data_IF_643363022793
#
_entry.id   IF_643363022793
#
_cell.length_a   1.000
_cell.length_b   1.000
_cell.length_c   1.000
_cell.angle_alpha   90.00
_cell.angle_beta   90.00
_cell.angle_gamma   90.00
#
_symmetry.space_group_name_H-M   'P 1'
#
loop_
_entity.id
_entity.type
_entity.pdbx_description
1 polymer ?
#
# COMPACT_ATOMS: atom_id res chain seq x y z
N UNK A 1 4.96 6.29 -13.39
CA UNK A 1 3.48 5.68 -12.36
C UNK A 1 2.25 6.16 -13.40
N UNK A 2 1.69 5.81 -13.19
CA UNK A 2 -0.15 6.30 -13.41
C UNK A 2 -0.94 6.10 -12.98
N UNK A 3 -1.03 5.41 -11.48
CA UNK A 3 -1.48 6.14 -10.07
C UNK A 3 -0.95 5.66 -9.25
N UNK A 4 -1.65 6.65 -8.14
CA UNK A 4 -0.86 6.21 -6.96
C UNK A 4 -2.29 6.85 -5.83
N UNK A 5 -1.80 5.53 -4.91
CA UNK A 5 -2.44 5.83 -3.66
C UNK A 5 -2.10 6.45 -2.70
N UNK A 6 -2.78 7.30 -2.07
CA UNK A 6 -1.56 8.10 -0.56
C UNK A 6 -2.64 7.90 0.69
N UNK A 7 -2.00 7.45 2.27
CA UNK A 7 -2.65 8.04 3.21
C UNK A 7 -2.55 9.28 3.32
N UNK A 8 -3.88 9.72 3.93
CA UNK A 8 -4.36 11.25 4.45
C UNK A 8 -4.21 11.32 5.89
N UNK A 9 -3.82 11.79 7.19
CA UNK A 9 -4.01 11.67 8.28
C UNK A 9 -5.25 12.79 8.21
N UNK A 10 -6.04 12.11 8.88
CA UNK A 10 -7.51 12.49 9.26
C UNK A 10 -8.04 12.52 10.24
N UNK A 11 -7.34 13.66 11.30
CA UNK A 11 -7.38 14.29 12.47
C UNK A 11 -9.22 15.07 12.98
N UNK A 12 -9.24 15.94 11.57
CA UNK A 12 -10.30 16.48 11.53
C UNK A 12 -10.91 15.92 10.60
N UNK A 13 -12.16 16.58 10.30
CA UNK A 13 -13.46 16.37 9.58
C UNK A 13 -13.01 16.45 7.95
N UNK A 14 -12.72 15.71 6.73
CA UNK A 14 -12.44 15.94 5.07
C UNK A 14 -12.80 17.58 4.89
N UNK A 15 -13.71 18.05 5.28
CA UNK A 15 -14.43 19.31 4.79
C UNK A 15 -13.67 20.13 5.35
N UNK A 16 -12.55 20.44 6.61
CA UNK A 16 -11.94 21.16 7.13
C UNK A 16 -10.49 21.07 7.08
N UNK A 17 -9.70 19.93 6.85
CA UNK A 17 -8.70 18.93 6.93
C UNK A 17 -7.81 19.60 5.56
N UNK A 18 -6.59 20.34 5.73
CA UNK A 18 -5.62 21.41 4.98
C UNK A 18 -5.18 19.71 3.99
N UNK A 19 -5.11 18.44 4.95
CA UNK A 19 -4.62 17.40 3.61
C UNK A 19 -5.79 17.02 2.46
N UNK A 20 -6.63 17.24 2.68
CA UNK A 20 -7.89 16.93 2.10
C UNK A 20 -7.45 17.79 0.95
N UNK A 21 -8.28 19.31 1.43
CA UNK A 21 -8.46 20.45 0.54
C UNK A 21 -6.78 20.23 -0.07
N UNK A 22 -5.72 20.03 0.20
CA UNK A 22 -4.49 20.29 -0.87
C UNK A 22 -4.30 18.99 -1.84
N UNK A 23 -5.08 17.50 -1.51
CA UNK A 23 -4.95 16.39 -2.24
C UNK A 23 -5.90 16.90 -3.63
N UNK A 24 -7.09 17.36 -3.08
CA UNK A 24 -8.73 17.96 -3.75
C UNK A 24 -7.42 18.77 -5.27
N UNK A 25 -7.27 19.47 -4.67
CA UNK A 25 -6.87 20.46 -5.50
C UNK A 25 -5.59 19.93 -6.82
N UNK A 26 -4.45 19.23 -6.36
CA UNK A 26 -3.56 18.41 -6.90
C UNK A 26 -4.35 17.26 -7.70
N UNK A 27 -4.89 16.54 -7.10
CA UNK A 27 -6.11 15.48 -7.67
C UNK A 27 -6.60 16.46 -9.20
N UNK A 28 -7.46 17.16 -8.78
CA UNK A 28 -7.60 18.11 -9.82
C UNK A 28 -6.83 18.78 -11.04
N UNK A 29 -5.85 18.78 -10.61
CA UNK A 29 -4.94 19.46 -11.69
C UNK A 29 -3.90 18.52 -12.17
N UNK A 30 -4.03 17.14 -11.66
CA UNK A 30 -3.21 15.98 -12.17
C UNK A 30 -3.91 14.85 -13.41
N UNK A 31 -5.23 14.86 -12.65
CA UNK A 31 -6.41 14.32 -13.58
C UNK A 31 -5.85 13.62 -14.61
N UNK A 32 -5.53 14.24 -15.75
CA UNK A 32 -4.94 14.27 -17.06
C UNK A 32 -3.82 12.88 -16.98
N UNK A 33 -2.92 13.04 -15.80
CA UNK A 33 -1.60 12.60 -15.87
C UNK A 33 -1.60 11.33 -15.22
N UNK A 34 -2.83 11.47 -13.77
CA UNK A 34 -2.34 10.33 -12.77
C UNK A 34 -3.64 10.25 -12.28
N UNK A 35 -3.84 9.18 -11.78
CA UNK A 35 -4.93 8.61 -11.36
C UNK A 35 -4.38 8.62 -9.64
N UNK A 36 -5.13 9.67 -8.72
CA UNK A 36 -4.88 9.70 -7.69
C UNK A 36 -6.15 9.43 -6.69
N UNK A 37 -5.49 8.41 -5.64
CA UNK A 37 -6.78 8.04 -4.78
C UNK A 37 -5.59 8.38 -3.24
N UNK A 38 -7.32 9.05 -2.35
CA UNK A 38 -6.93 9.21 -1.28
C UNK A 38 -7.10 8.49 0.31
N UNK A 39 -6.70 8.00 1.01
CA UNK A 39 -7.17 7.19 2.11
C UNK A 39 -7.55 7.79 3.38
N UNK A 40 -8.58 7.98 3.98
CA UNK A 40 -8.54 8.62 5.01
C UNK A 40 -8.33 8.04 5.94
N UNK A 41 -6.68 8.00 6.98
CA UNK A 41 -6.08 7.31 7.59
C UNK A 41 -6.72 7.92 9.32
N UNK A 42 -6.87 7.13 9.90
CA UNK A 42 -6.89 7.29 11.68
C UNK A 42 -6.85 6.44 12.37
N UNK A 43 -6.63 6.60 13.81
CA UNK A 43 -6.55 5.98 14.70
C UNK A 43 -7.61 4.82 15.00
N UNK A 44 -7.77 3.49 15.19
CA UNK A 44 -8.88 2.80 15.02
C UNK A 44 -9.72 2.91 16.28
N UNK A 45 -9.49 3.51 17.18
CA UNK A 45 -10.25 4.17 18.17
C UNK A 45 -11.24 5.31 17.70
N UNK A 46 -10.74 5.93 16.51
CA UNK A 46 -12.36 7.23 16.57
C UNK A 46 -13.16 6.32 15.81
N UNK A 47 -13.34 5.06 15.32
CA UNK A 47 -14.49 4.42 15.23
C UNK A 47 -15.53 4.53 16.51
N UNK A 48 -15.31 5.10 17.69
CA UNK A 48 -16.15 5.16 18.60
C UNK A 48 -16.90 6.39 19.21
N UNK A 49 -16.35 7.31 17.81
CA UNK A 49 -16.73 8.65 18.64
C UNK A 49 -18.06 9.15 17.73
N UNK A 50 -18.71 9.62 18.30
CA UNK A 50 -19.99 10.21 17.55
C UNK A 50 -19.69 10.83 16.38
N UNK A 51 -18.94 11.76 15.94
CA UNK A 51 -18.88 12.13 14.31
C UNK A 51 -18.07 10.75 13.31
N UNK A 52 -17.97 9.96 13.60
CA UNK A 52 -17.81 8.81 12.78
C UNK A 52 -18.03 8.68 11.78
N UNK A 53 -19.77 8.47 11.91
CA UNK A 53 -20.19 8.00 10.37
C UNK A 53 -20.57 9.13 9.91
N UNK A 54 -20.40 10.39 10.39
CA UNK A 54 -20.26 11.62 9.54
C UNK A 54 -19.00 11.79 8.66
N UNK A 55 -18.21 11.32 9.32
CA UNK A 55 -16.85 11.19 8.56
C UNK A 55 -16.69 10.43 7.83
N UNK A 56 -17.09 9.31 7.55
CA UNK A 56 -17.34 8.21 6.78
C UNK A 56 -18.26 8.80 5.59
N UNK A 57 -19.28 9.61 5.80
CA UNK A 57 -20.36 9.95 4.59
C UNK A 57 -19.21 11.29 3.72
N UNK A 58 -18.65 11.55 4.09
CA UNK A 58 -17.49 13.04 3.95
C UNK A 58 -16.42 11.98 2.58
N UNK A 59 -16.17 11.27 3.41
CA UNK A 59 -15.05 10.31 2.94
C UNK A 59 -15.59 9.90 1.58
N UNK A 60 -16.91 9.35 1.47
CA UNK A 60 -17.97 8.90 0.76
C UNK A 60 -18.44 9.81 -0.63
N UNK A 61 -18.37 10.84 -0.68
CA UNK A 61 -18.70 12.19 -0.94
C UNK A 61 -16.94 12.35 -1.85
N UNK A 62 -15.90 11.93 -1.51
CA UNK A 62 -15.03 12.34 -2.27
C UNK A 62 -14.04 11.42 -2.81
N UNK A 63 -14.85 10.23 -3.26
CA UNK A 63 -14.17 8.79 -3.73
C UNK A 63 -13.40 8.69 -2.89
N UNK A 64 -13.21 8.87 -1.75
CA UNK A 64 -11.89 8.26 -0.75
C UNK A 64 -12.17 6.85 -0.42
N UNK A 65 -11.21 6.29 0.32
CA UNK A 65 -11.20 5.36 0.87
C UNK A 65 -11.38 4.92 2.29
N UNK A 66 -11.90 4.34 2.73
CA UNK A 66 -11.61 4.59 4.84
C UNK A 66 -10.41 3.51 4.90
N UNK A 67 -9.60 4.54 6.10
CA UNK A 67 -8.26 3.86 6.70
C UNK A 67 -8.45 3.37 8.35
N UNK A 68 -7.64 3.01 8.74
CA UNK A 68 -7.39 2.41 9.41
C UNK A 68 -5.94 2.45 10.26
N UNK A 69 -5.50 2.96 11.06
CA UNK A 69 -4.11 2.19 11.94
C UNK A 69 -4.75 1.49 13.21
N UNK A 70 -4.28 0.40 12.96
CA UNK A 70 -4.80 -0.83 13.98
C UNK A 70 -3.23 -1.35 14.13
N UNK A 71 -2.82 -1.00 15.30
CA UNK A 71 -1.71 -0.89 16.02
C UNK A 71 -1.36 -1.91 17.08
N UNK A 72 -0.88 -2.73 17.73
CA UNK A 72 -0.70 -3.82 18.74
C UNK A 72 -1.77 -2.98 19.50
N UNK A 73 -2.40 -4.18 20.15
CA UNK A 73 -3.28 -4.14 21.45
C UNK A 73 -4.53 -2.75 20.95
N UNK A 74 -4.83 -2.41 19.99
CA UNK A 74 -5.85 -1.49 19.32
C UNK A 74 -6.76 -1.97 19.09
N UNK A 75 -6.68 -2.88 18.20
CA UNK A 75 -7.78 -3.76 18.07
C UNK A 75 -9.17 -4.92 18.83
N UNK A 76 -10.36 -4.45 18.74
CA UNK A 76 -11.11 -5.19 19.46
C UNK A 76 -11.89 -5.51 18.55
N UNK A 77 -13.07 -6.59 18.74
CA UNK A 77 -13.60 -7.36 17.93
C UNK A 77 -15.18 -5.84 17.93
N UNK A 78 -14.98 -5.30 18.34
CA UNK A 78 -16.32 -4.27 18.69
C UNK A 78 -15.66 -3.01 17.81
N UNK A 79 -14.96 -2.72 17.59
CA UNK A 79 -13.68 -1.61 16.93
C UNK A 79 -13.86 -1.74 15.52
N UNK A 80 -13.89 -3.29 14.98
CA UNK A 80 -13.23 -3.56 13.97
C UNK A 80 -14.75 -4.12 13.25
N UNK A 81 -15.81 -4.71 14.04
CA UNK A 81 -17.39 -4.39 13.81
C UNK A 81 -17.59 -2.96 12.99
N UNK A 82 -17.61 -2.47 14.18
CA UNK A 82 -18.25 -0.76 13.92
C UNK A 82 -17.61 0.05 12.42
N UNK A 83 -16.00 -0.25 12.65
CA UNK A 83 -15.30 0.15 11.36
C UNK A 83 -15.78 -0.52 9.56
N UNK A 84 -16.16 -1.91 9.72
CA UNK A 84 -16.98 -2.68 8.56
C UNK A 84 -18.47 -2.43 8.31
N UNK A 85 -19.03 -2.20 9.50
CA UNK A 85 -20.57 -1.98 9.24
C UNK A 85 -20.44 -0.02 8.73
N UNK A 86 -19.54 0.63 9.20
CA UNK A 86 -19.99 1.93 8.55
C UNK A 86 -19.28 2.16 7.36
N UNK A 87 -18.18 1.15 7.13
CA UNK A 87 -17.61 1.19 5.28
C UNK A 87 -18.49 0.71 4.88
N UNK A 88 -19.43 -0.62 5.08
CA UNK A 88 -20.36 -0.83 4.08
C UNK A 88 -21.53 -0.36 4.11
N UNK A 89 -21.45 1.04 4.65
CA UNK A 89 -23.23 1.61 4.98
C UNK A 89 -22.58 2.72 4.25
N UNK A 90 -21.89 3.37 3.73
CA UNK A 90 -21.26 4.68 2.86
C UNK A 90 -20.61 4.02 1.57
N UNK A 91 -20.65 2.21 1.58
CA UNK A 91 -20.18 2.06 0.24
C UNK A 91 -18.60 2.34 -0.41
N UNK A 92 -17.72 2.37 1.48
CA UNK A 92 -16.64 2.49 1.15
C UNK A 92 -15.59 1.13 1.39
N UNK A 93 -14.33 1.37 0.33
CA UNK A 93 -13.35 0.14 0.32
C UNK A 93 -12.75 0.50 1.61
N UNK A 94 -11.82 -0.45 2.18
CA UNK A 94 -11.26 -0.62 3.88
C UNK A 94 -9.35 -0.32 2.90
N UNK A 95 -8.86 0.26 3.45
CA UNK A 95 -7.41 0.40 3.40
C UNK A 95 -6.32 0.34 4.74
N UNK A 96 -6.17 -0.42 5.28
CA UNK A 96 -5.53 -0.60 6.89
C UNK A 96 -4.11 -1.08 7.19
N UNK A 97 -3.54 -0.32 7.97
CA UNK A 97 -2.66 -0.55 8.58
C UNK A 97 -2.53 -1.50 9.62
N UNK A 98 -2.15 -3.00 9.47
CA UNK A 98 -2.33 -3.77 10.02
C UNK A 98 -1.58 -4.97 10.97
N UNK A 99 -1.12 -4.75 11.41
CA UNK A 99 0.41 -5.28 12.61
C UNK A 99 1.69 -4.96 12.31
N UNK A 100 1.49 -3.60 12.34
CA UNK A 100 2.86 -3.29 11.91
C UNK A 100 4.10 -3.40 12.52
N UNK A 101 4.54 -4.95 12.99
CA UNK A 101 5.35 -5.10 14.38
C UNK A 101 5.63 -6.59 13.96
N UNK A 102 6.98 -7.07 14.82
CA UNK A 102 7.29 -8.03 14.76
C UNK A 102 6.77 -9.15 16.31
N UNK A 103 5.68 -8.32 16.84
CA UNK A 103 5.09 -8.93 17.76
C UNK A 103 4.16 -10.03 17.40
N UNK A 104 4.49 -11.43 16.99
CA UNK A 104 3.83 -12.82 17.33
C UNK A 104 2.69 -12.39 17.95
N UNK A 105 2.31 -11.60 18.85
CA UNK A 105 0.82 -11.86 19.27
C UNK A 105 -0.12 -11.02 19.04
N UNK A 106 0.39 -9.73 18.02
CA UNK A 106 -0.83 -9.06 17.35
C UNK A 106 -1.30 -9.76 16.63
N UNK A 107 -2.80 -9.42 16.71
CA UNK A 107 -3.95 -10.08 16.47
C UNK A 107 -5.12 -9.17 15.68
N UNK A 108 -4.50 -7.87 15.44
CA UNK A 108 -5.35 -6.80 14.22
C UNK A 108 -6.13 -7.58 13.08
N UNK A 109 -4.90 -8.37 12.60
CA UNK A 109 -4.93 -9.16 11.36
C UNK A 109 -6.37 -10.18 11.16
N UNK A 110 -6.17 -11.22 12.34
CA UNK A 110 -6.96 -12.30 12.30
C UNK A 110 -8.32 -11.40 12.73
N UNK A 111 -8.53 -10.56 13.39
CA UNK A 111 -9.58 -9.89 13.43
C UNK A 111 -10.45 -9.47 12.37
N UNK A 112 -9.77 -8.62 11.80
CA UNK A 112 -9.55 -7.92 9.96
C UNK A 112 -10.59 -9.64 9.26
N UNK A 113 -9.57 -10.39 9.01
CA UNK A 113 -10.15 -11.29 8.44
C UNK A 113 -11.53 -12.38 8.89
N UNK A 114 -11.83 -12.57 10.03
CA UNK A 114 -13.13 -12.91 10.89
C UNK A 114 -14.05 -11.59 10.39
N UNK A 115 -13.92 -10.51 10.40
CA UNK A 115 -14.97 -9.47 10.73
C UNK A 115 -15.27 -10.01 9.17
N UNK A 116 -14.35 -9.73 8.21
CA UNK A 116 -14.62 -9.85 6.45
C UNK A 116 -15.35 -10.68 6.19
N UNK A 117 -15.36 -12.03 6.85
CA UNK A 117 -15.50 -13.44 6.32
C UNK A 117 -16.72 -13.33 6.75
N UNK A 118 -17.49 -12.75 8.07
CA UNK A 118 -18.61 -12.71 9.25
C UNK A 118 -19.63 -11.66 8.60
N UNK A 119 -19.15 -10.79 8.08
CA UNK A 119 -19.69 -9.74 7.39
C UNK A 119 -20.16 -10.07 5.86
N UNK A 120 -19.41 -10.94 4.92
CA UNK A 120 -19.10 -10.99 3.50
C UNK A 120 -19.23 -9.81 2.90
N UNK A 121 -18.07 -8.97 3.70
CA UNK A 121 -18.24 -7.37 3.28
C UNK A 121 -17.79 -7.63 1.52
N UNK A 122 -18.19 -6.86 0.85
CA UNK A 122 -18.40 -6.65 -0.59
C UNK A 122 -17.37 -5.44 -0.93
N UNK A 123 -16.95 -4.55 0.01
CA UNK A 123 -15.95 -3.70 -0.84
C UNK A 123 -14.14 -3.80 -0.78
N UNK A 124 -13.58 -3.75 -1.19
CA UNK A 124 -12.33 -3.72 -1.21
C UNK A 124 -11.76 -3.64 -0.01
N UNK A 125 -10.51 -4.44 0.73
CA UNK A 125 -10.23 -4.77 1.32
C UNK A 125 -8.53 -4.90 1.37
N UNK A 126 -7.70 -3.85 1.44
CA UNK A 126 -6.50 -4.11 1.45
C UNK A 126 -5.92 -3.70 2.85
N UNK A 127 -5.05 -4.37 3.07
CA UNK A 127 -4.16 -5.12 4.49
C UNK A 127 -2.68 -4.59 4.15
N UNK A 128 -2.60 -3.18 4.72
CA UNK A 128 -0.68 -3.13 4.66
C UNK A 128 0.05 -3.23 5.84
N UNK A 129 1.40 -3.48 5.60
CA UNK A 129 2.11 -4.38 6.64
C UNK A 129 2.18 -5.53 7.00
N UNK A 130 1.40 -6.03 7.54
CA UNK A 130 1.39 -7.35 8.16
C UNK A 130 2.12 -8.18 8.73
N UNK A 131 3.45 -7.23 9.40
CA UNK A 131 4.68 -8.00 9.40
C UNK A 131 4.88 -9.38 10.62
N UNK A 132 3.68 -8.74 11.23
CA UNK A 132 3.41 -9.50 12.49
C UNK A 132 2.95 -11.29 11.98
N UNK A 133 2.35 -11.33 11.28
CA UNK A 133 2.55 -12.73 10.44
C UNK A 133 3.53 -13.65 10.16
N UNK A 134 4.71 -12.70 9.78
CA UNK A 134 5.89 -13.58 9.69
C UNK A 134 6.30 -14.28 10.79
N UNK A 135 6.15 -13.91 12.04
CA UNK A 135 6.50 -13.91 13.62
C UNK A 135 5.76 -14.99 14.05
N UNK A 136 4.24 -15.12 13.59
CA UNK A 136 3.63 -16.52 14.09
C UNK A 136 3.97 -17.80 13.84
N UNK A 137 3.56 -18.63 14.87
CA UNK A 137 3.63 -20.07 14.60
C UNK A 137 3.11 -20.70 12.86
N UNK A 138 4.23 -21.89 12.52
CA UNK A 138 4.14 -22.31 11.03
C UNK A 138 1.96 -22.28 11.15
N UNK A 139 1.52 -23.35 11.93
CA UNK A 139 0.32 -23.61 11.44
C UNK A 139 -0.53 -22.00 11.56
N UNK A 140 -0.53 -21.54 12.66
CA UNK A 140 -1.11 -20.23 13.07
C UNK A 140 -0.95 -19.17 11.54
N UNK A 141 0.13 -19.06 11.11
CA UNK A 141 0.47 -18.19 9.90
C UNK A 141 -0.36 -18.70 8.46
N UNK A 142 -0.54 -20.16 8.62
CA UNK A 142 -1.01 -20.77 7.76
C UNK A 142 -2.47 -20.51 7.56
N UNK A 143 -3.07 -20.99 8.97
CA UNK A 143 -4.57 -20.54 8.92
C UNK A 143 -5.04 -19.56 8.47
N UNK A 144 -4.14 -18.34 8.92
CA UNK A 144 -4.34 -17.14 8.55
C UNK A 144 -3.98 -15.96 6.93
N UNK A 145 -3.18 -17.40 6.35
CA UNK A 145 -2.87 -16.88 4.52
C UNK A 145 -4.35 -17.02 4.54
N UNK A 146 -4.56 -18.35 4.74
CA UNK A 146 -5.96 -19.28 3.81
C UNK A 146 -7.30 -17.98 4.33
N UNK A 147 -7.22 -17.42 5.12
CA UNK A 147 -8.33 -16.56 5.53
C UNK A 147 -8.22 -15.00 5.04
N UNK A 148 -7.05 -14.59 4.58
CA UNK A 148 -6.90 -13.72 4.07
C UNK A 148 -7.18 -14.04 2.23
N UNK A 149 -6.50 -15.15 1.89
CA UNK A 149 -7.14 -15.46 0.56
C UNK A 149 -8.69 -16.12 0.06
N UNK A 150 -9.45 -16.50 1.59
CA UNK A 150 -11.10 -16.58 1.36
C UNK A 150 -11.25 -15.58 0.99
N UNK A 151 -10.94 -14.27 2.14
CA UNK A 151 -11.94 -12.71 2.61
C UNK A 151 -11.34 -12.06 1.09
N UNK A 152 -10.79 -12.38 0.29
CA UNK A 152 -10.17 -11.98 -0.51
C UNK A 152 -9.64 -10.29 -0.59
N UNK A 153 -8.70 -10.31 0.57
CA UNK A 153 -8.01 -8.88 0.84
C UNK A 153 -7.16 -9.20 0.27
N UNK A 154 -6.29 -8.11 0.01
CA UNK A 154 -5.28 -7.39 -1.02
C UNK A 154 -4.34 -7.22 0.17
N UNK A 155 -2.74 -7.28 -0.32
CA UNK A 155 -1.68 -7.54 1.15
C UNK A 155 -0.55 -6.49 0.26
N UNK A 156 -0.26 -5.36 0.56
CA UNK A 156 0.74 -4.45 0.36
C UNK A 156 1.51 -4.55 1.65
N UNK A 157 2.92 -5.32 0.83
CA UNK A 157 4.28 -5.09 1.53
C UNK A 157 5.03 -4.12 1.20
N UNK A 158 5.71 -3.62 2.26
CA UNK A 158 6.25 -2.07 2.33
C UNK A 158 7.85 -2.87 2.87
N UNK A 159 8.52 -3.23 1.74
CA UNK A 159 9.57 -3.34 2.01
C UNK A 159 10.92 -2.95 2.76
N UNK A 160 10.61 -1.32 1.82
CA UNK A 160 11.55 -0.47 2.47
C UNK A 160 11.74 -0.01 3.81
N UNK A 161 10.45 0.70 4.18
CA UNK A 161 9.79 1.12 5.32
C UNK A 161 10.04 0.28 6.40
N UNK A 162 9.11 -0.89 6.41
CA UNK A 162 9.19 -2.00 7.58
C UNK A 162 10.66 -2.65 7.66
N UNK A 163 11.46 -2.90 6.53
CA UNK A 163 12.80 -3.14 6.55
C UNK A 163 13.68 -2.26 7.83
N UNK A 164 13.27 -0.59 7.20
CA UNK A 164 14.23 0.21 8.42
C UNK A 164 13.30 0.07 9.58
N UNK A 165 12.63 0.73 10.15
CA UNK A 165 11.90 0.71 10.91
C UNK A 165 11.73 -0.97 12.30
N UNK A 166 11.21 -1.90 11.59
CA UNK A 166 10.70 -3.09 12.47
C UNK A 166 12.24 -3.66 12.97
N UNK A 167 12.02 -3.97 14.31
CA UNK A 167 13.13 -4.38 15.42
C UNK A 167 13.91 -3.77 15.33
N UNK A 168 14.04 -1.84 15.20
CA UNK A 168 15.30 -1.17 15.54
C UNK A 168 15.30 -0.75 16.84
N UNK A 169 16.28 -0.79 17.64
CA UNK A 169 17.06 -0.71 18.79
C UNK A 169 18.32 -0.13 18.38
N UNK A 170 17.94 1.19 19.87
CA UNK A 170 19.81 1.31 20.05
C UNK A 170 20.80 0.92 20.06
N UNK A 171 21.74 0.97 19.47
CA UNK A 171 22.78 0.42 19.78
C UNK A 171 23.21 -1.20 19.35
N UNK A 172 22.01 -1.93 18.35
CA UNK A 172 21.92 -3.13 18.32
C UNK A 172 21.56 -3.75 16.92
N UNK A 173 21.93 -3.72 15.57
CA UNK A 173 21.51 -4.49 14.44
C UNK A 173 20.40 -4.58 14.67
N UNK A 174 19.28 -4.97 13.80
CA UNK A 174 17.85 -5.60 13.45
C UNK A 174 18.15 -7.04 13.33
N UNK A 175 17.47 -7.94 14.11
CA UNK A 175 17.60 -8.82 13.83
C UNK A 175 16.22 -9.71 12.90
N UNK A 176 15.54 -9.14 12.77
CA UNK A 176 14.31 -9.36 12.01
C UNK A 176 13.76 -8.58 10.83
N UNK A 177 13.78 -8.88 9.36
CA UNK A 177 13.64 -8.50 8.58
C UNK A 177 12.13 -7.37 8.63
N UNK A 178 11.40 -7.59 9.09
CA UNK A 178 10.06 -6.86 9.58
C UNK A 178 9.28 -7.02 7.71
N UNK A 179 9.23 -7.47 7.20
CA UNK A 179 8.62 -7.98 5.61
C UNK A 179 7.11 -9.23 6.15
N UNK A 180 6.22 -9.15 5.53
CA UNK A 180 5.07 -10.21 5.58
C UNK A 180 5.56 -11.16 4.86
N UNK A 181 5.08 -12.34 5.08
CA UNK A 181 5.46 -13.53 4.44
C UNK A 181 4.60 -13.86 2.74
N UNK A 182 5.46 -12.79 2.20
CA UNK A 182 4.56 -12.95 0.72
C UNK A 182 5.12 -14.07 -0.25
N UNK A 183 5.84 -14.89 0.05
CA UNK A 183 6.17 -16.12 -0.95
C UNK A 183 4.75 -16.94 -0.75
N UNK A 184 4.14 -16.95 0.81
CA UNK A 184 3.28 -18.07 0.91
C UNK A 184 1.81 -17.17 1.00
N UNK A 185 1.81 -15.98 1.02
CA UNK A 185 0.75 -15.33 0.94
C UNK A 185 0.52 -15.47 -0.77
N UNK A 186 1.65 -15.51 -1.13
CA UNK A 186 1.20 -15.43 -3.04
C UNK A 186 0.81 -16.92 -3.76
N UNK A 187 1.98 -17.58 -2.76
CA UNK A 187 1.23 -19.18 -3.17
C UNK A 187 0.03 -19.67 -2.69
N UNK A 188 -0.65 -19.02 -1.84
CA UNK A 188 -2.43 -19.10 -1.43
C UNK A 188 -3.07 -18.36 -2.36
N UNK A 189 -2.77 -17.49 -3.02
CA UNK A 189 -3.58 -16.80 -4.63
C UNK A 189 -4.06 -15.44 -4.14
N UNK A 190 -2.99 -14.79 -2.98
CA UNK A 190 -3.03 -13.53 -1.86
C UNK A 190 -2.74 -12.71 -3.24
N UNK A 191 -3.38 -11.65 -3.42
CA UNK A 191 -2.79 -10.36 -4.43
C UNK A 191 -1.79 -9.64 -3.42
N UNK A 192 -0.39 -9.90 -3.84
CA UNK A 192 0.30 -9.13 -2.66
C UNK A 192 1.11 -8.22 -4.24
N UNK A 193 0.82 -6.49 -3.57
CA UNK A 193 1.49 -5.83 -3.82
C UNK A 193 2.61 -5.40 -2.94
N UNK A 194 3.82 -4.73 -3.90
CA UNK A 194 4.92 -3.81 -3.10
C UNK A 194 4.68 -2.55 -3.09
N UNK A 195 4.65 -1.54 -2.42
CA UNK A 195 4.71 -0.11 -2.26
C UNK A 195 6.21 0.10 -1.37
N UNK A 196 5.99 1.70 -1.87
CA UNK A 196 7.57 2.58 -1.11
C UNK A 196 6.98 3.05 0.31
N UNK A 197 5.88 3.32 0.27
CA UNK A 197 5.29 3.78 2.22
C UNK A 197 6.10 4.98 2.23
N UNK A 198 6.40 5.39 2.98
CA UNK A 198 7.13 6.69 3.68
C UNK A 198 8.44 6.90 2.90
N UNK A 199 8.61 8.39 2.24
CA UNK A 199 9.59 8.92 1.33
C UNK A 199 10.03 10.06 2.11
N UNK A 200 11.13 10.35 2.38
CA UNK A 200 11.88 11.32 3.20
C UNK A 200 11.31 11.97 3.97
N UNK A 201 10.94 11.44 4.98
CA UNK A 201 10.07 11.86 6.40
C UNK A 201 10.46 11.26 7.82
N UNK A 202 10.24 11.45 8.95
CA UNK A 202 10.39 11.32 9.51
C UNK A 202 10.19 9.54 10.34
N UNK A 203 9.53 8.89 9.61
CA UNK A 203 9.64 7.64 9.61
C UNK A 203 10.55 6.89 8.53
N UNK A 204 10.97 7.04 7.40
CA UNK A 204 11.36 6.75 6.20
C UNK A 204 12.93 8.25 5.52
N UNK A 205 13.38 8.41 6.30
CA UNK A 205 14.67 9.85 5.74
C UNK A 205 14.70 9.64 4.20
N UNK A 206 15.17 8.56 3.81
CA UNK A 206 15.40 7.78 2.42
C UNK A 206 14.43 7.61 1.17
N UNK A 207 15.23 7.08 0.38
CA UNK A 207 14.33 6.18 -0.65
C UNK A 207 13.38 7.96 -1.89
N UNK A 208 12.65 7.14 -2.76
CA UNK A 208 11.83 8.07 -3.47
C UNK A 208 10.53 7.02 -3.93
N UNK A 209 9.83 7.49 -4.95
CA UNK A 209 9.02 6.93 -5.55
C UNK A 209 9.42 5.59 -6.74
N UNK A 210 10.30 5.69 -6.49
CA UNK A 210 11.40 4.50 -7.82
C UNK A 210 10.80 3.02 -7.16
N UNK A 211 9.74 2.37 -8.19
CA UNK A 211 9.21 1.15 -7.58
C UNK A 211 10.46 0.46 -8.09
N UNK A 212 11.28 0.61 -9.16
CA UNK A 212 12.44 -0.46 -9.39
C UNK A 212 13.35 -0.94 -8.11
N UNK A 213 13.48 0.40 -7.09
CA UNK A 213 14.02 0.13 -6.05
C UNK A 213 13.42 -0.90 -4.88
N UNK A 214 12.18 -0.27 -4.78
CA UNK A 214 11.27 -0.78 -3.65
C UNK A 214 11.19 -2.47 -4.31
N UNK A 215 11.26 -2.82 -5.48
CA UNK A 215 11.29 -4.14 -5.79
C UNK A 215 12.60 -5.12 -5.70
N UNK A 216 13.85 -3.92 -6.04
CA UNK A 216 14.90 -4.46 -5.19
C UNK A 216 15.01 -4.79 -3.84
N UNK A 217 14.76 -3.96 -2.95
CA UNK A 217 14.76 -4.11 -1.79
C UNK A 217 13.57 -5.84 -1.02
N UNK A 218 12.21 -5.40 -2.06
CA UNK A 218 11.78 -6.77 -1.67
C UNK A 218 12.20 -8.12 -2.30
N UNK A 219 13.30 -7.89 -3.23
CA UNK A 219 13.63 -9.14 -3.98
C UNK A 219 15.13 -9.77 -2.73
N UNK A 220 15.74 -8.61 -2.40
CA UNK A 220 16.30 -8.55 -0.95
C UNK A 220 15.89 -9.50 -0.11
N UNK A 221 15.01 -8.55 0.80
CA UNK A 221 14.58 -9.30 2.12
C UNK A 221 13.69 -10.64 1.69
N UNK A 222 13.17 -10.39 1.07
CA UNK A 222 12.03 -11.51 0.38
C UNK A 222 12.66 -13.00 -0.03
N UNK A 223 13.76 -13.10 -0.50
CA UNK A 223 15.09 -13.96 -1.67
C UNK A 223 13.63 -14.45 -2.38
N UNK A 224 13.33 -13.39 -3.46
CA UNK A 224 12.48 -13.69 -4.70
C UNK A 224 12.97 -14.10 -5.82
N UNK A 225 14.10 -14.22 -5.87
CA UNK A 225 15.27 -14.30 -6.73
C UNK A 225 14.81 -15.74 -8.29
N UNK A 226 13.93 -16.76 -7.23
CA UNK A 226 13.14 -17.75 -7.80
C UNK A 226 12.58 -17.02 -9.13
N UNK A 227 11.65 -16.20 -9.28
CA UNK A 227 11.12 -15.58 -10.13
C UNK A 227 10.31 -14.51 -10.36
N UNK A 228 11.23 -13.65 -10.74
CA UNK A 228 11.64 -12.04 -10.74
C UNK A 228 10.00 -11.30 -11.68
N UNK A 229 10.05 -12.26 -12.73
CA UNK A 229 8.84 -11.73 -13.71
C UNK A 229 8.16 -12.04 -12.99
N UNK A 230 7.30 -12.86 -12.15
CA UNK A 230 6.29 -13.00 -11.71
C UNK A 230 5.91 -12.12 -10.20
N UNK A 231 7.28 -11.73 -10.42
CA UNK A 231 7.37 -11.04 -8.73
C UNK A 231 7.19 -8.98 -9.22
N UNK A 232 7.49 -8.84 -10.84
CA UNK A 232 6.87 -7.58 -11.05
C UNK A 232 5.95 -7.61 -11.41
N UNK A 233 4.82 -8.67 -11.35
CA UNK A 233 3.64 -7.95 -10.92
C UNK A 233 2.81 -7.34 -9.71
N UNK A 234 4.08 -7.68 -8.43
CA UNK A 234 3.57 -6.73 -7.14
C UNK A 234 3.62 -5.29 -7.42
N UNK A 235 4.25 -4.84 -8.13
CA UNK A 235 4.60 -3.62 -8.83
C UNK A 235 3.65 -2.53 -9.59
N UNK A 236 3.06 -3.49 -10.45
CA UNK A 236 1.95 -3.12 -11.69
C UNK A 236 0.55 -3.47 -11.12
N UNK A 237 0.46 -5.04 -11.95
CA UNK A 237 -0.65 -5.35 -11.96
C UNK A 237 -1.50 -5.68 -10.53
N UNK A 238 -0.53 -6.13 -9.33
CA UNK A 238 -1.23 -6.10 -7.73
C UNK A 238 -1.55 -4.85 -6.85
N UNK A 239 -0.71 -3.71 -7.42
CA UNK A 239 -1.55 -2.73 -6.94
C UNK A 239 -2.80 -1.95 -7.77
N UNK A 240 -2.55 -2.32 -8.87
CA UNK A 240 -3.75 -1.80 -10.22
C UNK A 240 -4.99 -2.69 -9.59
N UNK A 241 -5.27 -3.64 -8.90
CA UNK A 241 -5.78 -4.72 -8.85
C UNK A 241 -6.23 -3.71 -7.46
N UNK A 242 -5.38 -3.45 -6.18
CA UNK A 242 -5.94 -3.23 -5.21
C UNK A 242 -6.64 -2.15 -5.20
N UNK A 243 -6.13 -1.49 -6.35
CA UNK A 243 -6.70 0.32 -6.34
C UNK A 243 -8.17 0.08 -6.92
N UNK A 244 -8.46 -0.91 -7.07
CA UNK A 244 -9.92 -1.38 -8.38
C UNK A 244 -9.66 -0.46 -9.63
N UNK A 245 -8.27 -0.29 -10.13
CA UNK A 245 -8.01 0.07 -11.56
C UNK A 245 -7.78 -0.99 -12.66
N UNK A 246 -9.10 -2.16 -12.88
CA UNK A 246 -9.01 -2.44 -14.34
C UNK A 246 -8.07 -2.34 -14.93
N UNK A 247 -7.45 -3.72 -15.78
CA UNK A 247 -6.61 -3.14 -16.86
C UNK A 247 -5.53 -2.37 -16.93
N UNK A 248 -5.42 -1.48 -15.88
CA UNK A 248 -3.95 -1.08 -15.49
C UNK A 248 -2.53 -1.94 -14.71
N UNK A 249 -1.36 -1.59 -15.18
CA UNK A 249 -0.01 -1.91 -14.92
C UNK A 249 -0.08 -3.65 -15.69
N UNK A 250 -0.42 -3.80 -16.75
CA UNK A 250 -0.57 -4.57 -18.02
C UNK A 250 -0.40 -4.33 -19.38
N UNK A 251 0.67 -4.72 -19.76
CA UNK A 251 0.72 -4.28 -21.25
C UNK A 251 -0.63 -5.80 -22.22
N UNK A 252 -1.22 -5.05 -22.43
CA UNK A 252 -2.34 -6.10 -23.74
C UNK A 252 -2.69 -5.49 -24.72
N UNK A 253 -2.87 -6.18 -25.79
CA UNK A 253 -3.69 -5.81 -27.27
C UNK A 253 -4.70 -4.91 -26.51
N UNK A 254 -4.83 -3.35 -27.67
CA UNK A 254 -5.75 -2.55 -27.38
C UNK A 254 -5.75 -1.82 -25.69
N UNK A 255 -4.72 -2.20 -24.86
CA UNK A 255 -4.81 -1.60 -23.74
C UNK A 255 -3.79 -0.58 -23.68
N UNK A 256 -3.98 0.15 -22.60
CA UNK A 256 -2.58 2.03 -22.44
C UNK A 256 -1.20 1.62 -22.92
N UNK A 257 -0.72 1.98 -23.66
CA UNK A 257 0.86 2.01 -23.99
C UNK A 257 1.62 2.89 -23.29
N UNK A 258 1.63 2.29 -21.98
CA UNK A 258 2.01 2.47 -20.43
C UNK A 258 3.34 1.94 -20.16
N UNK A 259 4.63 2.26 -20.20
CA UNK A 259 5.36 0.89 -19.72
C UNK A 259 6.50 2.01 -19.24
N UNK A 260 7.85 0.99 -18.61
CA UNK A 260 8.95 1.68 -18.46
C UNK A 260 9.91 0.28 -19.30
N UNK A 261 10.80 0.53 -20.08
CA UNK A 261 12.06 -0.04 -20.73
C UNK A 261 13.14 0.54 -19.93
N UNK A 262 13.90 -0.64 -19.41
CA UNK A 262 14.87 -0.33 -19.00
C UNK A 262 16.17 -0.84 -20.00
N UNK A 263 17.42 -0.27 -19.75
CA UNK A 263 18.36 -1.28 -20.43
C UNK A 263 19.06 -1.94 -19.70
N UNK A 264 18.76 -3.10 -19.61
CA UNK A 264 19.26 -4.11 -18.81
C UNK A 264 18.98 -5.28 -19.98
N UNK A 265 20.13 -6.36 -19.99
CA UNK A 265 19.75 -7.78 -20.37
C UNK A 265 19.11 -8.96 -19.76
N UNK A 266 18.50 -8.57 -18.55
CA UNK A 266 17.89 -9.56 -17.72
C UNK A 266 17.63 -9.00 -16.39
N UNK A 267 17.09 -9.53 -15.76
CA UNK A 267 16.55 -9.40 -14.43
C UNK A 267 17.80 -9.76 -13.56
N UNK A 268 18.75 -10.27 -13.50
CA UNK A 268 20.41 -9.57 -12.70
C UNK A 268 20.83 -9.15 -13.06
N UNK A 269 21.26 -8.28 -14.20
CA UNK A 269 21.54 -7.13 -14.51
C UNK A 269 20.79 -5.71 -14.26
N UNK A 270 19.74 -6.08 -14.25
CA UNK A 270 18.54 -4.53 -13.85
C UNK A 270 18.60 -4.74 -12.16
N UNK A 271 18.61 -5.89 -11.58
CA UNK A 271 18.98 -5.57 -10.00
C UNK A 271 20.16 -5.32 -9.19
N UNK A 272 21.24 -5.76 -10.59
CA UNK A 272 22.75 -5.56 -9.64
C UNK A 272 23.28 -3.81 -9.83
N UNK A 273 22.11 -3.20 -10.72
CA UNK A 273 22.71 -1.81 -10.62
C UNK A 273 21.98 -0.84 -9.74
N UNK A 274 22.48 0.32 -9.25
CA UNK A 274 21.44 0.96 -8.56
C UNK A 274 20.58 2.14 -9.13
N UNK A 275 21.61 2.61 -10.58
CA UNK A 275 20.89 3.49 -11.48
C UNK A 275 20.93 2.77 -12.90
N UNK A 276 19.26 2.43 -13.29
CA UNK A 276 19.38 1.92 -14.43
C UNK A 276 19.01 2.81 -15.51
N UNK A 277 19.34 2.91 -16.43
CA UNK A 277 18.80 3.97 -17.61
C UNK A 277 17.59 3.50 -18.51
N UNK A 278 16.47 4.33 -18.19
CA UNK A 278 15.31 3.59 -18.60
C UNK A 278 14.66 4.71 -19.35
N UNK A 279 13.68 4.06 -20.40
CA UNK A 279 12.38 5.13 -21.09
C UNK A 279 11.25 4.97 -20.43
N UNK A 280 10.63 6.10 -19.99
CA UNK A 280 9.33 6.33 -19.67
C UNK A 280 8.32 6.16 -20.60
N UNK A 281 7.20 5.17 -21.45
CA UNK A 281 6.90 5.70 -22.42
C UNK A 281 4.99 6.13 -21.67
N UNK A 282 4.33 6.82 -22.25
CA UNK A 282 2.84 6.94 -21.65
C UNK A 282 1.94 7.62 -22.77
N UNK A 283 1.11 6.45 -23.40
CA UNK A 283 0.10 6.49 -24.11
C UNK A 283 1.01 6.25 -25.88
N UNK A 284 1.75 5.53 -25.73
CA UNK A 284 2.89 4.87 -26.56
C UNK A 284 3.93 5.90 -27.38
N UNK A 285 3.83 7.39 -26.47
CA UNK A 285 4.94 8.21 -26.67
C UNK A 285 6.37 8.48 -25.28
N UNK A 286 7.39 8.27 -25.80
CA UNK A 286 8.49 8.87 -24.40
C UNK A 286 8.16 9.91 -23.99
N UNK A 287 8.31 9.97 -22.71
CA UNK A 287 7.90 11.23 -21.51
C UNK A 287 9.47 11.64 -21.96
N UNK A 288 9.45 13.06 -22.32
CA UNK A 288 10.20 14.35 -21.86
C UNK A 288 10.73 14.16 -20.33
N UNK A 289 12.32 14.79 -19.82
CA UNK A 289 12.24 15.12 -18.85
C UNK A 289 12.01 15.94 -19.15
N UNK A 290 10.96 16.57 -18.17
CA UNK A 290 9.92 17.63 -17.46
C UNK A 290 11.10 18.20 -16.83
N UNK A 291 12.00 19.63 -16.84
CA UNK A 291 12.17 19.81 -15.66
C UNK A 291 11.68 20.36 -14.73
N UNK A 292 12.05 20.36 -13.44
CA UNK A 292 11.27 20.97 -12.36
C UNK A 292 10.84 22.70 -12.48
N UNK A 293 11.40 23.35 -13.39
CA UNK A 293 11.29 24.55 -13.83
C UNK A 293 9.67 24.55 -14.46
N UNK A 294 9.56 23.74 -15.59
CA UNK A 294 8.85 23.29 -16.41
C UNK A 294 7.33 22.77 -15.65
N UNK A 295 7.55 22.36 -14.53
CA UNK A 295 6.61 22.19 -14.17
C UNK A 295 6.22 23.04 -12.78
N UNK A 296 6.41 23.93 -12.77
CA UNK A 296 6.29 24.99 -11.79
C UNK A 296 6.97 24.66 -10.41
N UNK A 297 7.30 23.72 -10.09
CA UNK A 297 7.97 23.50 -9.02
C UNK A 297 9.13 24.17 -8.11
N UNK A 298 8.84 25.34 -7.56
CA UNK A 298 10.40 25.81 -6.84
C UNK A 298 10.49 25.43 -5.62
N UNK A 299 11.90 24.88 -6.21
CA UNK A 299 13.02 23.88 -5.10
C UNK A 299 13.12 25.19 -3.94
N UNK A 300 12.57 24.71 -2.59
CA UNK A 300 12.79 25.19 -1.27
C UNK A 300 14.14 24.84 -1.31
N UNK A 301 15.39 25.54 -1.15
CA UNK A 301 16.27 25.33 -0.71
C UNK A 301 16.27 24.74 0.77
N UNK A 302 16.02 23.56 1.72
CA UNK A 302 16.32 24.07 3.30
C UNK A 302 17.61 24.42 3.59
#
# INVERSE_FOLDING_TARGET
TVALRTHLDTFEEPENSPAWIAFSEIQSAWKHRLTLQAVALMALFRVEHDDFDRRCAQIAKRDGVLGAFIGPGSATPERIDRLFLAAARHGLDLDLHVDETTDASADGLSLVVETALRHKFAGRIVAGHCCALAQKHEPEAQALIAGIAEAGIHVVALPLTNGFLQDRKPGRTPRLRGLAPVTELRAAGVNVAFASDNVQDAFYPYGDFDMLDVMRQAQFLGQLEGDPAGWATACNAGPAAAMGLDGAGMIRAGGAADAIIFEATGWTDLFSRTNTARTVMRNGKPLGIETAEQVGIERRRA
#
